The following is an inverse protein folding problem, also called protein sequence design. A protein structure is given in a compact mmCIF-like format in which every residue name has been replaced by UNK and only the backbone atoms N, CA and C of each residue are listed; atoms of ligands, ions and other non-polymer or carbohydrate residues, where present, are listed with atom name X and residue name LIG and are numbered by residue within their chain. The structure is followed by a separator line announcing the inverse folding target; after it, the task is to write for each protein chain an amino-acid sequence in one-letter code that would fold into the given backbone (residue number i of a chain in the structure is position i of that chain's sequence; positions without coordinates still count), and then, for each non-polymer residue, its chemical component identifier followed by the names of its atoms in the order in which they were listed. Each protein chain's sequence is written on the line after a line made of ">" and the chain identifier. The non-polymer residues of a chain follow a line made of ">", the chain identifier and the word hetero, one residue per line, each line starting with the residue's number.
data_IF_933505778136
#
_entry.id   IF_933505778136
#
_cell.length_a   1.000
_cell.length_b   1.000
_cell.length_c   1.000
_cell.angle_alpha   90.00
_cell.angle_beta   90.00
_cell.angle_gamma   90.00
#
_symmetry.space_group_name_H-M   'P 1'
#
loop_
_entity.id
_entity.type
_entity.pdbx_description
1 polymer ?
#
# COMPACT_ATOMS: atom_id res chain seq x y z
N UNK A 1 1.15 -14.83 7.82
CA UNK A 1 2.05 -14.40 7.21
C UNK A 1 1.05 -13.06 6.75
N UNK A 2 0.62 -13.15 5.58
CA UNK A 2 -0.21 -12.13 4.85
C UNK A 2 -1.50 -11.94 5.59
N UNK A 3 -2.34 -12.73 6.35
CA UNK A 3 -3.74 -12.87 7.16
C UNK A 3 -3.30 -11.72 7.99
N UNK A 4 -2.08 -11.83 8.88
CA UNK A 4 -2.04 -10.60 9.66
C UNK A 4 -1.20 -9.62 9.68
N UNK A 5 -0.62 -9.08 8.24
CA UNK A 5 -0.94 -7.98 7.79
C UNK A 5 -2.17 -6.96 6.82
N UNK A 6 -2.97 -8.10 6.35
CA UNK A 6 -4.38 -7.59 6.45
C UNK A 6 -4.63 -6.93 7.43
N UNK A 7 -4.51 -8.31 8.39
CA UNK A 7 -5.33 -7.32 10.15
C UNK A 7 -4.55 -6.03 10.45
N UNK A 8 -3.53 -5.89 10.03
CA UNK A 8 -3.00 -4.95 10.89
C UNK A 8 -3.56 -3.74 9.65
N UNK A 9 -3.42 -3.65 8.73
CA UNK A 9 -3.97 -2.77 7.85
C UNK A 9 -5.28 -2.26 7.44
N UNK A 10 -5.77 -3.38 8.45
CA UNK A 10 -7.88 -3.09 8.42
C UNK A 10 -7.52 -2.91 9.76
N UNK A 11 -6.85 -2.81 10.49
CA UNK A 11 -7.27 -2.49 11.77
C UNK A 11 -6.52 -0.52 12.16
N UNK A 12 -5.05 -0.39 10.74
CA UNK A 12 -4.84 0.45 11.08
C UNK A 12 -5.91 1.15 10.38
N UNK A 13 -6.26 0.92 9.40
CA UNK A 13 -7.45 1.76 8.19
C UNK A 13 -8.85 1.85 9.55
N UNK A 14 -9.02 0.56 9.90
CA UNK A 14 -10.46 0.26 11.09
C UNK A 14 -9.99 1.25 12.25
N UNK A 15 -8.78 2.14 12.52
CA UNK A 15 -8.77 3.11 13.85
C UNK A 15 -8.54 4.34 13.22
N UNK A 16 -8.76 4.44 11.91
CA UNK A 16 -8.67 6.03 11.31
C UNK A 16 -10.23 5.92 10.91
N UNK A 17 -10.72 5.47 10.46
CA UNK A 17 -12.26 4.99 10.03
C UNK A 17 -13.51 5.10 11.08
N UNK A 18 -13.66 6.46 12.00
CA UNK A 18 -14.58 7.10 12.71
C UNK A 18 -15.76 6.69 12.31
N UNK A 19 -16.44 6.21 12.35
CA UNK A 19 -18.11 5.94 11.39
C UNK A 19 -18.92 7.04 12.21
N UNK A 20 -19.86 7.73 11.75
CA UNK A 20 -20.20 8.41 11.76
C UNK A 20 -21.85 8.10 12.99
N UNK A 21 -21.64 6.73 12.97
CA UNK A 21 -22.35 6.45 14.51
C UNK A 21 -21.48 6.39 16.07
N UNK A 22 -20.26 6.35 15.55
CA UNK A 22 -19.47 6.37 16.97
C UNK A 22 -19.29 7.86 17.13
N UNK A 23 -19.39 8.65 16.28
CA UNK A 23 -19.14 10.18 16.56
C UNK A 23 -20.40 10.64 16.90
N UNK A 24 -21.65 10.12 16.53
CA UNK A 24 -23.04 10.51 16.86
C UNK A 24 -23.14 9.96 18.29
N UNK A 25 -21.98 8.68 18.83
CA UNK A 25 -22.66 8.41 20.46
C UNK A 25 -21.97 8.94 21.05
N UNK A 26 -20.61 9.84 20.84
CA UNK A 26 -19.86 10.76 21.98
C UNK A 26 -20.32 12.02 21.64
N UNK A 27 -21.04 12.28 21.23
CA UNK A 27 -21.66 13.78 20.75
C UNK A 27 -23.05 13.41 21.65
N UNK A 28 -23.70 12.34 21.53
CA UNK A 28 -25.02 12.56 22.32
C UNK A 28 -24.46 12.49 23.82
N UNK A 29 -23.30 11.81 24.51
CA UNK A 29 -23.14 12.06 25.81
C UNK A 29 -22.64 13.29 26.10
N UNK A 30 -22.04 14.57 24.94
CA UNK A 30 -22.20 15.59 25.58
C UNK A 30 -23.17 16.55 25.28
N UNK A 31 -24.05 15.64 24.87
CA UNK A 31 -25.61 16.64 24.79
C UNK A 31 -26.02 16.32 26.32
N UNK A 32 -26.10 15.07 26.50
CA UNK A 32 -26.84 14.40 28.07
C UNK A 32 -25.53 15.63 29.00
N UNK A 33 -24.80 15.60 28.78
CA UNK A 33 -23.98 16.35 29.59
C UNK A 33 -24.15 17.71 29.62
N UNK A 34 -25.10 18.18 28.82
CA UNK A 34 -25.39 19.89 28.68
C UNK A 34 -24.22 20.31 28.28
N UNK A 35 -22.83 20.05 27.55
CA UNK A 35 -21.83 20.56 27.18
C UNK A 35 -22.64 21.11 25.77
N UNK A 36 -23.54 20.57 24.76
CA UNK A 36 -23.70 20.57 23.45
C UNK A 36 -25.26 20.50 23.28
N UNK A 37 -25.89 21.45 22.36
CA UNK A 37 -27.47 20.97 22.20
C UNK A 37 -27.10 20.12 21.21
N UNK A 38 -28.79 19.25 20.68
CA UNK A 38 -28.71 18.05 20.52
C UNK A 38 -29.09 18.55 18.91
N UNK A 39 -28.45 20.02 18.22
CA UNK A 39 -28.78 20.53 16.97
C UNK A 39 -27.74 21.02 16.34
N UNK A 40 -26.40 21.03 17.38
CA UNK A 40 -24.76 21.62 16.96
C UNK A 40 -24.37 19.96 16.91
N UNK A 41 -24.85 19.38 17.54
CA UNK A 41 -23.92 17.64 17.82
C UNK A 41 -24.67 17.08 16.44
N UNK A 42 -25.81 16.79 16.19
CA UNK A 42 -25.89 16.62 14.96
C UNK A 42 -25.01 17.64 13.54
N UNK A 43 -24.75 18.66 13.69
CA UNK A 43 -24.18 19.58 12.45
C UNK A 43 -23.03 18.97 12.64
N UNK A 44 -22.00 18.81 13.57
CA UNK A 44 -20.73 18.41 14.20
C UNK A 44 -20.47 16.80 13.35
N UNK A 45 -21.45 16.18 13.84
CA UNK A 45 -21.41 15.04 13.37
C UNK A 45 -21.43 14.35 11.88
N UNK A 46 -21.86 15.09 10.98
CA UNK A 46 -22.35 15.04 9.84
C UNK A 46 -20.70 15.91 9.06
N UNK A 47 -20.33 17.18 9.57
CA UNK A 47 -19.40 18.21 9.50
C UNK A 47 -18.37 16.69 9.46
N UNK A 48 -17.48 16.10 10.32
CA UNK A 48 -16.97 15.69 10.86
C UNK A 48 -16.45 13.90 10.12
N UNK A 49 -17.96 13.74 10.07
CA UNK A 49 -18.13 12.22 8.99
C UNK A 49 -17.70 12.70 7.57
N UNK A 50 -18.09 13.90 7.20
CA UNK A 50 -18.04 14.40 5.61
C UNK A 50 -16.72 14.59 5.23
N UNK A 51 -16.05 15.43 6.41
CA UNK A 51 -14.60 16.07 5.77
C UNK A 51 -13.25 14.03 6.20
N UNK A 52 -13.97 13.27 7.33
CA UNK A 52 -13.20 12.45 7.48
C UNK A 52 -13.22 11.61 6.12
N UNK A 53 -13.95 11.48 5.24
CA UNK A 53 -14.49 10.63 3.95
C UNK A 53 -13.72 11.48 3.09
N UNK A 54 -13.33 12.69 3.37
CA UNK A 54 -12.70 13.33 2.03
C UNK A 54 -11.24 12.73 2.12
N UNK A 55 -10.99 13.49 3.06
CA UNK A 55 -9.42 13.27 3.87
C UNK A 55 -9.20 11.99 3.28
N UNK A 56 -9.79 10.67 3.64
CA UNK A 56 -9.37 9.09 3.72
C UNK A 56 -9.38 9.06 2.24
N UNK A 57 -10.17 9.31 1.22
CA UNK A 57 -10.45 9.45 0.00
C UNK A 57 -8.80 10.13 -0.51
N UNK A 58 -8.12 11.24 -0.12
CA UNK A 58 -7.31 11.65 -0.70
C UNK A 58 -5.92 10.99 -0.51
N UNK A 59 -5.87 10.50 0.91
CA UNK A 59 -5.33 9.68 1.73
C UNK A 59 -4.84 8.34 1.14
N UNK A 60 -5.90 7.93 0.56
CA UNK A 60 -5.83 6.43 -0.10
C UNK A 60 -5.73 6.37 -1.39
N UNK A 61 -5.82 7.77 -2.25
CA UNK A 61 -4.96 7.57 -3.55
C UNK A 61 -3.63 7.69 -3.80
N UNK A 62 -3.49 9.01 -2.53
CA UNK A 62 -1.45 8.97 -2.40
C UNK A 62 -1.03 8.05 -2.01
N UNK A 63 -1.84 7.18 -1.44
CA UNK A 63 -0.91 5.69 -0.88
C UNK A 63 -1.60 4.84 -1.65
N UNK A 64 -2.10 4.63 -2.69
CA UNK A 64 -2.42 3.94 -3.99
C UNK A 64 -0.99 4.69 -5.02
N UNK A 65 -1.19 5.80 -5.40
CA UNK A 65 -0.08 6.25 -6.18
C UNK A 65 1.29 5.69 -5.80
N UNK A 66 1.95 5.49 -4.16
CA UNK A 66 3.40 5.71 -3.56
C UNK A 66 3.54 3.96 -3.93
N UNK A 67 2.53 3.42 -3.14
CA UNK A 67 2.60 1.69 -3.82
C UNK A 67 3.14 1.20 -5.06
N UNK A 68 1.90 2.00 -6.17
CA UNK A 68 2.35 1.57 -7.37
C UNK A 68 3.65 1.90 -7.46
N UNK A 69 4.52 2.99 -7.80
CA UNK A 69 5.40 3.34 -7.39
C UNK A 69 6.83 2.66 -7.04
N UNK A 70 6.46 1.92 -6.04
CA UNK A 70 7.74 1.71 -5.10
C UNK A 70 7.36 0.11 -6.08
N UNK A 71 6.40 -0.75 -6.47
CA UNK A 71 6.25 -1.92 -6.93
C UNK A 71 6.72 -1.62 -8.49
N UNK A 72 6.45 -0.78 -9.24
CA UNK A 72 7.41 -0.38 -10.18
C UNK A 72 8.76 0.03 -10.62
N UNK A 73 9.16 0.53 -9.57
CA UNK A 73 10.30 0.76 -9.27
C UNK A 73 11.09 -0.65 -9.12
N UNK A 74 10.87 -1.34 -7.89
CA UNK A 74 10.93 -2.89 -7.71
C UNK A 74 11.25 -4.00 -8.94
N UNK A 75 10.17 -3.56 -9.89
CA UNK A 75 9.63 -4.89 -10.91
C UNK A 75 11.00 -4.40 -12.24
N UNK A 76 10.90 -3.13 -12.37
CA UNK A 76 12.08 -2.95 -13.06
C UNK A 76 13.01 -3.43 -12.77
N UNK A 77 14.37 -3.09 -11.39
CA UNK A 77 15.06 -3.48 -10.89
C UNK A 77 15.11 -5.03 -11.16
N UNK A 78 14.18 -5.87 -11.06
CA UNK A 78 14.20 -7.06 -10.91
C UNK A 78 14.07 -7.42 -12.24
N UNK A 79 13.65 -6.77 -13.41
CA UNK A 79 13.93 -6.76 -14.81
C UNK A 79 15.16 -7.20 -15.18
N UNK A 80 15.83 -5.71 -14.84
CA UNK A 80 16.98 -5.71 -14.91
C UNK A 80 18.42 -6.57 -14.82
N UNK A 81 17.80 -7.22 -13.23
CA UNK A 81 18.94 -8.47 -13.32
C UNK A 81 18.96 -9.21 -13.72
N UNK A 82 17.08 -9.97 -14.24
CA UNK A 82 17.01 -10.96 -15.12
C UNK A 82 17.50 -10.81 -16.68
N UNK A 83 17.87 -9.78 -16.92
CA UNK A 83 18.12 -9.62 -18.09
C UNK A 83 19.61 -9.61 -18.46
N UNK A 84 20.33 -9.07 -17.21
CA UNK A 84 21.57 -9.46 -16.84
C UNK A 84 21.91 -10.62 -16.79
N UNK A 85 21.39 -11.68 -16.20
CA UNK A 85 22.06 -12.75 -16.05
C UNK A 85 21.37 -14.05 -17.52
N UNK A 86 20.65 -13.78 -17.79
CA UNK A 86 20.25 -14.04 -19.47
C UNK A 86 21.20 -13.81 -20.23
N UNK A 87 21.68 -12.49 -20.54
CA UNK A 87 23.18 -12.43 -21.00
C UNK A 87 24.21 -13.43 -20.63
N UNK A 88 24.45 -13.38 -19.57
CA UNK A 88 25.73 -13.79 -19.01
C UNK A 88 25.61 -15.55 -19.37
N UNK A 89 24.03 -16.06 -19.04
CA UNK A 89 23.62 -17.74 -19.86
C UNK A 89 24.19 -17.55 -20.89
N UNK A 90 23.99 -16.92 -21.65
CA UNK A 90 24.20 -16.83 -23.51
C UNK A 90 25.91 -17.19 -23.68
N UNK A 91 26.06 -16.08 -22.97
CA UNK A 91 27.54 -15.77 -23.13
C UNK A 91 28.55 -17.26 -22.21
N UNK A 92 28.66 -17.51 -21.52
CA UNK A 92 28.47 -19.24 -20.85
C UNK A 92 28.40 -20.58 -21.99
N UNK A 93 26.87 -20.80 -22.61
CA UNK A 93 26.06 -21.48 -23.23
C UNK A 93 27.19 -21.58 -24.71
N UNK A 94 27.09 -20.23 -25.44
CA UNK A 94 28.37 -19.77 -26.53
C UNK A 94 29.64 -20.51 -26.05
N UNK A 95 30.18 -19.89 -25.25
CA UNK A 95 31.74 -21.23 -24.78
C UNK A 95 31.74 -22.17 -24.02
N UNK A 96 30.72 -23.06 -23.85
CA UNK A 96 30.45 -24.42 -23.81
C UNK A 96 30.10 -25.19 -25.25
N UNK A 97 29.15 -24.08 -26.21
CA UNK A 97 29.45 -24.57 -27.62
C UNK A 97 30.43 -24.57 -28.22
N UNK A 98 30.83 -23.95 -27.81
CA UNK A 98 32.62 -24.21 -28.81
C UNK A 98 32.85 -25.34 -28.70
N UNK A 99 33.80 -26.43 -29.54
CA UNK A 99 34.19 -27.35 -29.27
C UNK A 99 35.92 -27.31 -28.80
N UNK A 100 36.36 -28.49 -27.92
CA UNK A 100 37.54 -28.06 -27.38
C UNK A 100 38.50 -28.59 -29.19
N UNK A 101 39.35 -27.32 -28.97
CA UNK A 101 39.86 -27.02 -29.82
C UNK A 101 41.09 -27.80 -29.99
N UNK A 102 41.13 -29.14 -30.19
CA UNK A 102 42.09 -30.40 -29.84
C UNK A 102 43.33 -29.55 -30.75
N UNK A 103 44.23 -28.33 -30.18
CA UNK A 103 45.65 -27.94 -30.80
C UNK A 103 46.26 -29.24 -30.77
N UNK A 104 46.31 -30.47 -31.32
CA UNK A 104 47.04 -31.60 -31.71
C UNK A 104 48.56 -30.83 -31.77
N UNK A 105 49.06 -31.47 -30.80
CA UNK A 105 50.99 -31.98 -31.14
C UNK A 105 51.01 -32.26 -32.55
N UNK A 106 51.75 -32.14 -33.01
CA UNK A 106 53.07 -32.32 -32.92
C UNK A 106 54.15 -31.14 -32.70
#
# INVERSE_FOLDING_TARGET
>A
MIDLLKKTLLAGVGAAVITKDKIEGTLDDFVRQGKVNAQDARIMADKIAEQGRREFDELASDLNGRISGLLDRSSAEANARITALEERVKVLEAKLAEPPTRSGEP
#
